data_IF_778057075604
#
_entry.id   IF_778057075604
#
_cell.length_a   1.000
_cell.length_b   1.000
_cell.length_c   1.000
_cell.angle_alpha   90.00
_cell.angle_beta   90.00
_cell.angle_gamma   90.00
#
_symmetry.space_group_name_H-M   'P 1'
#
loop_
_entity.id
_entity.type
_entity.pdbx_description
1 polymer ?
#
# COMPACT_ATOMS: atom_id res chain seq x y z
N UNK A 1 -8.65 0.78 -1.55
CA UNK A 1 -8.58 -0.30 -2.40
C UNK A 1 -7.19 -0.65 -2.86
N UNK A 2 -6.60 -2.20 -1.96
CA UNK A 2 -5.66 -2.01 -2.82
C UNK A 2 -5.06 -3.66 -3.43
N UNK A 3 -4.76 -3.39 -4.58
CA UNK A 3 -4.79 -4.14 -6.08
C UNK A 3 -3.05 -4.53 -6.26
N UNK A 4 -2.46 -3.82 -7.11
CA UNK A 4 -1.40 -4.62 -7.43
C UNK A 4 -0.13 -3.38 -6.72
N UNK A 5 -0.45 -2.66 -5.55
CA UNK A 5 0.36 -1.57 -5.14
C UNK A 5 1.15 -0.22 -5.83
N UNK A 6 0.92 -0.37 -7.38
CA UNK A 6 1.70 0.92 -7.88
C UNK A 6 1.29 2.07 -7.33
N UNK A 7 -0.29 2.48 -7.54
CA UNK A 7 -0.71 3.52 -7.12
C UNK A 7 -0.13 3.86 -5.66
N UNK A 8 -0.23 3.38 -4.72
CA UNK A 8 -0.31 3.48 -3.17
C UNK A 8 1.69 3.97 -3.14
N UNK A 9 2.43 2.96 -3.67
CA UNK A 9 4.00 3.03 -3.48
C UNK A 9 4.48 4.29 -4.27
N UNK A 10 4.01 4.57 -5.77
CA UNK A 10 3.84 6.03 -6.28
C UNK A 10 3.27 7.45 -5.19
N UNK A 11 2.37 7.05 -4.66
CA UNK A 11 2.14 8.25 -3.67
C UNK A 11 2.90 8.53 -2.10
N UNK A 12 3.27 7.80 -1.95
CA UNK A 12 4.62 7.18 -0.80
C UNK A 12 5.40 7.53 -1.59
N UNK A 13 6.17 7.43 -2.12
CA UNK A 13 7.55 7.67 -2.65
C UNK A 13 7.17 9.82 -3.15
N UNK A 14 6.01 9.62 -3.37
CA UNK A 14 6.10 11.33 -3.97
C UNK A 14 5.77 12.14 -2.80
N UNK A 15 5.05 11.47 -1.61
CA UNK A 15 5.33 12.19 -0.44
C UNK A 15 6.64 12.47 0.35
N UNK A 16 7.11 11.13 0.18
CA UNK A 16 8.87 11.02 0.78
C UNK A 16 9.77 12.16 0.33
N UNK A 17 9.56 12.01 -1.16
CA UNK A 17 10.77 13.12 -1.84
C UNK A 17 9.91 14.75 -1.45
N UNK A 18 8.68 14.83 -0.95
CA UNK A 18 8.75 16.46 -0.16
C UNK A 18 8.94 16.36 1.52
N UNK A 19 9.45 15.36 1.78
CA UNK A 19 9.81 15.31 3.09
C UNK A 19 9.04 14.70 4.06
N UNK A 20 8.27 14.08 3.81
CA UNK A 20 7.19 13.48 4.70
C UNK A 20 7.59 12.42 5.34
N UNK A 21 7.41 11.83 6.41
CA UNK A 21 7.40 10.42 6.89
C UNK A 21 6.42 9.34 6.80
N UNK A 22 6.66 8.70 6.47
CA UNK A 22 5.16 7.80 6.16
C UNK A 22 5.05 6.89 7.63
N UNK A 23 3.85 7.18 7.99
CA UNK A 23 3.16 6.66 9.49
C UNK A 23 2.71 4.96 8.91
N UNK A 24 1.94 4.81 8.02
CA UNK A 24 1.61 3.77 7.34
C UNK A 24 0.77 3.99 6.02
N UNK A 25 0.35 2.55 5.42
CA UNK A 25 -0.98 3.11 4.33
C UNK A 25 -1.89 2.25 4.88
N UNK A 26 -3.08 2.77 4.56
CA UNK A 26 -4.09 2.18 5.44
C UNK A 26 -5.49 2.21 3.93
N UNK A 27 -5.72 0.59 3.85
CA UNK A 27 -6.49 0.80 2.60
C UNK A 27 -8.07 -0.20 2.89
N UNK A 28 -9.13 0.23 2.57
CA UNK A 28 -10.63 -0.51 3.04
C UNK A 28 -10.82 -2.22 2.72
N UNK A 29 -10.25 -2.61 1.28
CA UNK A 29 -10.02 -3.63 0.64
C UNK A 29 -8.72 -3.78 0.02
N UNK A 30 -7.96 -5.06 0.30
CA UNK A 30 -6.51 -5.85 -0.32
C UNK A 30 -7.24 -6.72 -1.01
N UNK A 31 -6.55 -7.43 -2.18
CA UNK A 31 -6.64 -7.87 -3.39
C UNK A 31 -5.47 -8.89 -2.91
N UNK A 32 -5.26 -9.86 -2.01
CA UNK A 32 -4.08 -10.57 -1.96
C UNK A 32 -3.38 -11.42 -2.87
N UNK A 33 -4.23 -11.73 -4.14
CA UNK A 33 -3.87 -12.72 -4.68
C UNK A 33 -2.67 -11.83 -6.11
N UNK A 34 -2.96 -10.82 -6.02
CA UNK A 34 -2.05 -9.87 -6.63
C UNK A 34 -0.60 -9.51 -6.02
N UNK A 35 -0.77 -9.96 -4.81
CA UNK A 35 0.50 -9.36 -3.95
C UNK A 35 1.31 -8.79 -3.43
N UNK A 36 -0.04 -7.18 -3.53
CA UNK A 36 0.45 -5.91 -3.87
C UNK A 36 1.44 -5.68 -2.56
N UNK A 37 1.73 -6.66 -1.59
CA UNK A 37 2.48 -6.06 -0.33
C UNK A 37 4.49 -6.14 -1.00
N UNK A 38 4.45 -6.74 -1.81
CA UNK A 38 5.40 -6.66 -2.29
C UNK A 38 6.30 -5.15 -2.76
N UNK A 39 5.51 -4.55 -3.62
CA UNK A 39 5.64 -3.51 -4.09
C UNK A 39 5.68 -2.22 -2.86
N UNK A 40 5.18 -2.72 -1.63
CA UNK A 40 5.20 -1.90 -0.18
C UNK A 40 6.10 -2.04 0.93
N UNK A 41 7.18 -2.72 0.59
CA UNK A 41 7.91 -3.23 1.32
C UNK A 41 8.54 -2.10 1.92
N UNK A 42 8.52 -1.63 3.11
CA UNK A 42 9.21 -0.54 3.84
C UNK A 42 8.17 0.06 4.05
N UNK A 43 6.71 0.18 3.80
CA UNK A 43 5.50 0.80 4.80
C UNK A 43 4.78 -0.30 5.85
N UNK A 44 4.02 -0.04 6.70
CA UNK A 44 3.29 -0.18 7.42
C UNK A 44 1.62 -0.44 6.52
N UNK A 45 1.57 -1.96 6.22
CA UNK A 45 0.03 -1.71 5.14
C UNK A 45 -1.14 -2.19 6.29
N UNK A 46 -1.80 -1.76 6.31
CA UNK A 46 -3.03 -2.43 6.94
C UNK A 46 -4.28 -1.98 6.17
N UNK A 47 -5.41 -3.29 6.44
CA UNK A 47 -6.27 -3.14 5.39
C UNK A 47 -7.34 -3.95 6.43
N UNK A 48 -8.92 -3.19 6.18
CA UNK A 48 -9.65 -3.77 7.05
C UNK A 48 -10.09 -4.92 6.44
N UNK A 49 -10.28 -4.94 4.81
CA UNK A 49 -11.03 -6.68 4.17
C UNK A 49 -9.85 -7.13 3.65
N UNK A 50 -10.30 -8.36 3.27
CA UNK A 50 -9.27 -9.32 2.50
C UNK A 50 -9.59 -10.39 1.34
N UNK A 51 -9.41 -10.12 0.13
CA UNK A 51 -9.94 -11.23 -0.50
C UNK A 51 -8.97 -11.94 -1.20
N UNK A 52 -9.35 -13.29 -0.99
CA UNK A 52 -7.99 -14.15 -1.25
C UNK A 52 -8.60 -14.83 -2.83
N UNK A 53 -9.67 -14.58 -3.06
CA UNK A 53 -9.61 -15.36 -4.57
C UNK A 53 -10.60 -13.96 -5.50
#
# INVERSE_FOLDING_TARGET
LLATGGTAEATARLAESLGADIAGLGFVVELDFLNPRDKLKGYDVFSLLHYDK
#
